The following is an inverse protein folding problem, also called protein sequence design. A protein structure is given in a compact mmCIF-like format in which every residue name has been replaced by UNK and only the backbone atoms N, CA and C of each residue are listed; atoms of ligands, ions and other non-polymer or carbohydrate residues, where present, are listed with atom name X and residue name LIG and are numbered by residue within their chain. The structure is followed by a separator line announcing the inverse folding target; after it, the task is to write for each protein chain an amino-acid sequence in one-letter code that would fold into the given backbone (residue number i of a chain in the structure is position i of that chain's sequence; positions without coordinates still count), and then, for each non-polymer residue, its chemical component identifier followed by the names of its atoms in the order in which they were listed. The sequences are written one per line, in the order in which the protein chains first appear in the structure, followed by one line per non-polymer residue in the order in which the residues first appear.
data_IF_181627584614
#
_entry.id   IF_181627584614
#
_cell.length_a   1.000
_cell.length_b   1.000
_cell.length_c   1.000
_cell.angle_alpha   90.00
_cell.angle_beta   90.00
_cell.angle_gamma   90.00
#
_symmetry.space_group_name_H-M   'P 1'
#
loop_
_entity.id
_entity.type
_entity.pdbx_description
1 polymer ?
#
# COMPACT_ATOMS: atom_id res chain seq x y z
N UNK A 1 -31.23 17.17 -38.44
CA UNK A 1 -31.83 15.84 -39.00
C UNK A 1 -30.77 14.73 -38.41
N UNK A 2 -31.60 14.49 -37.04
CA UNK A 2 -30.75 13.39 -36.16
C UNK A 2 -31.13 12.42 -36.73
N UNK A 3 -30.47 11.35 -36.92
CA UNK A 3 -30.25 9.56 -36.92
C UNK A 3 -29.17 9.10 -36.15
N UNK A 4 -28.99 8.87 -34.78
CA UNK A 4 -28.66 8.05 -34.01
C UNK A 4 -28.70 6.62 -34.61
N UNK A 5 -27.75 5.96 -34.67
CA UNK A 5 -27.58 4.38 -34.48
C UNK A 5 -26.62 3.80 -33.24
N UNK A 6 -27.04 2.96 -32.19
CA UNK A 6 -26.49 3.01 -30.90
C UNK A 6 -25.36 1.86 -30.92
N UNK A 7 -24.05 2.59 -30.19
CA UNK A 7 -22.82 1.96 -29.88
C UNK A 7 -23.16 0.46 -29.31
N UNK A 8 -22.72 -0.59 -29.75
CA UNK A 8 -22.52 -1.88 -29.16
C UNK A 8 -21.78 -2.79 -28.57
N UNK A 9 -21.52 -2.38 -27.25
CA UNK A 9 -20.73 -3.54 -26.64
C UNK A 9 -19.30 -3.14 -26.02
N UNK A 10 -18.80 -2.03 -25.63
CA UNK A 10 -17.91 -2.07 -24.66
C UNK A 10 -18.37 -2.03 -22.77
N UNK A 11 -18.61 -3.27 -22.78
CA UNK A 11 -19.12 -3.82 -21.76
C UNK A 11 -19.13 -5.24 -21.08
N UNK A 12 -17.44 -6.25 -21.88
CA UNK A 12 -17.36 -7.18 -20.87
C UNK A 12 -16.16 -6.91 -19.65
N UNK A 13 -16.70 -6.64 -18.73
CA UNK A 13 -16.36 -7.17 -17.07
C UNK A 13 -17.01 -7.11 -16.33
N UNK A 14 -17.35 -8.01 -15.46
CA UNK A 14 -18.29 -7.47 -14.30
C UNK A 14 -20.00 -8.55 -14.40
N UNK A 15 -19.54 -9.35 -15.06
CA UNK A 15 -21.65 -9.81 -14.94
C UNK A 15 -21.67 -11.48 -14.93
N UNK A 16 -20.50 -11.96 -14.82
CA UNK A 16 -20.00 -13.47 -14.42
C UNK A 16 -20.19 -14.35 -13.65
N UNK A 17 -20.16 -13.79 -12.07
CA UNK A 17 -19.25 -14.03 -10.78
C UNK A 17 -20.62 -14.32 -9.51
N UNK A 18 -21.90 -13.37 -10.18
CA UNK A 18 -22.90 -12.81 -9.26
C UNK A 18 -24.04 -15.01 -9.51
N UNK A 19 -24.31 -15.17 -10.58
CA UNK A 19 -24.93 -16.26 -11.04
C UNK A 19 -24.60 -17.66 -10.14
N UNK A 20 -23.27 -17.72 -10.42
CA UNK A 20 -22.66 -19.18 -9.77
C UNK A 20 -22.80 -19.39 -8.25
N UNK A 21 -22.72 -17.95 -7.19
CA UNK A 21 -22.99 -18.10 -5.87
C UNK A 21 -24.06 -18.02 -5.71
N UNK A 22 -25.49 -17.62 -6.01
CA UNK A 22 -26.87 -17.87 -6.02
C UNK A 22 -27.33 -19.44 -6.01
N UNK A 23 -26.73 -19.87 -7.25
CA UNK A 23 -27.05 -21.47 -7.99
C UNK A 23 -26.32 -22.73 -6.93
N UNK A 24 -25.47 -22.02 -5.83
CA UNK A 24 -24.97 -23.03 -5.32
C UNK A 24 -25.32 -22.89 -3.70
N UNK A 25 -25.78 -21.49 -2.87
CA UNK A 25 -27.01 -21.27 -2.30
C UNK A 25 -28.18 -22.19 -2.65
N UNK A 26 -28.94 -21.82 -3.16
CA UNK A 26 -30.21 -23.02 -3.51
C UNK A 26 -30.16 -24.19 -3.66
N UNK A 27 -29.09 -24.58 -3.77
CA UNK A 27 -28.60 -26.02 -4.15
C UNK A 27 -28.39 -26.22 -3.39
N UNK A 28 -27.83 -25.76 -1.93
CA UNK A 28 -27.56 -26.09 -0.54
C UNK A 28 -28.52 -26.40 0.72
N UNK A 29 -29.91 -25.62 0.16
CA UNK A 29 -30.97 -26.05 0.85
C UNK A 29 -32.13 -27.03 0.57
N UNK A 30 -31.49 -27.78 -0.37
CA UNK A 30 -32.50 -28.87 -0.45
C UNK A 30 -31.95 -30.18 -0.64
N UNK A 31 -30.73 -30.03 0.16
CA UNK A 31 -30.06 -31.44 0.28
C UNK A 31 -29.97 -32.12 1.96
N UNK A 32 -29.72 -33.17 1.97
CA UNK A 32 -29.97 -33.80 3.84
C UNK A 32 -28.92 -32.84 4.49
N UNK A 33 -29.19 -32.87 5.76
CA UNK A 33 -28.67 -32.10 6.39
C UNK A 33 -26.95 -33.09 6.91
N UNK A 34 -26.91 -34.14 6.81
CA UNK A 34 -25.49 -34.72 7.13
C UNK A 34 -24.75 -34.54 5.92
N UNK A 35 -24.86 -33.83 4.26
CA UNK A 35 -24.06 -33.36 3.44
C UNK A 35 -23.66 -32.06 3.87
N UNK A 36 -24.31 -31.71 3.62
CA UNK A 36 -24.58 -29.97 4.08
C UNK A 36 -23.28 -29.54 4.89
N UNK A 37 -22.84 -30.51 6.05
CA UNK A 37 -21.51 -30.44 7.11
C UNK A 37 -20.01 -30.47 6.12
N UNK A 38 -20.17 -31.26 5.17
CA UNK A 38 -19.27 -31.83 4.15
C UNK A 38 -18.66 -30.70 3.32
N UNK A 39 -19.99 -30.48 2.68
CA UNK A 39 -19.70 -29.61 1.69
C UNK A 39 -19.24 -27.94 1.81
N UNK A 40 -19.47 -27.50 3.36
CA UNK A 40 -18.99 -26.42 3.64
C UNK A 40 -17.84 -26.50 4.06
N UNK A 41 -17.10 -27.80 4.76
CA UNK A 41 -15.46 -28.23 4.91
C UNK A 41 -14.95 -28.41 3.98
N UNK A 42 -15.04 -28.01 2.65
CA UNK A 42 -14.01 -28.37 1.98
C UNK A 42 -14.23 -26.94 0.96
N UNK A 43 -14.14 -26.14 1.35
CA UNK A 43 -14.08 -24.40 0.51
C UNK A 43 -12.25 -24.09 1.16
N UNK A 44 -11.59 -24.83 0.88
CA UNK A 44 -10.16 -24.42 1.60
C UNK A 44 -9.71 -22.93 0.27
N UNK A 45 -9.98 -21.95 0.85
CA UNK A 45 -9.45 -20.76 0.20
C UNK A 45 -7.80 -20.27 0.90
N UNK A 46 -7.18 -21.32 -0.37
CA UNK A 46 -5.68 -20.87 -0.35
C UNK A 46 -5.76 -19.64 -0.56
N UNK A 47 -4.75 -18.59 -0.45
CA UNK A 47 -4.04 -17.24 -0.36
C UNK A 47 -2.46 -17.50 -0.38
N UNK A 48 -1.52 -17.31 -1.44
CA UNK A 48 -0.32 -17.14 -1.27
C UNK A 48 0.35 -17.19 -3.07
N UNK A 49 1.49 -17.08 -2.68
CA UNK A 49 2.37 -17.24 -4.09
C UNK A 49 2.35 -18.75 -4.52
N UNK A 50 1.73 -19.68 -4.24
CA UNK A 50 1.63 -21.28 -4.22
C UNK A 50 0.50 -22.13 -3.97
N UNK A 51 0.16 -22.68 -5.01
CA UNK A 51 -1.25 -23.14 -5.44
C UNK A 51 -1.34 -24.08 -4.77
N UNK A 52 -2.39 -24.74 -4.44
CA UNK A 52 -2.72 -25.81 -3.63
C UNK A 52 -2.13 -27.45 -4.28
N UNK A 53 -1.68 -28.21 -3.25
CA UNK A 53 -0.70 -29.78 -3.60
C UNK A 53 -1.66 -30.15 -4.99
N UNK A 54 -3.18 -30.46 -4.79
CA UNK A 54 -3.65 -31.08 -5.83
C UNK A 54 -4.14 -30.59 -6.96
N UNK A 55 -3.53 -29.32 -7.36
CA UNK A 55 -3.90 -28.50 -8.20
C UNK A 55 -2.49 -28.98 -8.56
N UNK A 56 -0.87 -28.25 -8.29
CA UNK A 56 0.21 -28.91 -8.40
C UNK A 56 0.29 -30.54 -9.08
N UNK A 57 -0.47 -31.40 -8.87
CA UNK A 57 -0.50 -32.76 -9.27
C UNK A 57 -0.85 -33.09 -10.17
N UNK A 58 -2.33 -32.11 -10.61
CA UNK A 58 -2.76 -31.91 -11.84
C UNK A 58 -1.65 -31.23 -12.94
N UNK A 59 -0.99 -30.23 -12.75
CA UNK A 59 0.14 -29.41 -13.52
C UNK A 59 1.31 -30.66 -14.05
N UNK A 60 1.67 -31.51 -12.96
CA UNK A 60 2.89 -32.43 -13.25
C UNK A 60 2.20 -33.80 -13.80
N UNK A 61 1.54 -34.12 -13.54
CA UNK A 61 0.44 -35.51 -14.31
C UNK A 61 0.32 -34.38 -15.99
N UNK A 62 0.27 -33.24 -16.37
CA UNK A 62 -0.11 -32.99 -17.94
C UNK A 62 1.08 -32.67 -18.17
N UNK A 63 1.91 -32.15 -17.56
CA UNK A 63 3.74 -31.57 -17.60
C UNK A 63 4.53 -31.75 -16.87
N UNK A 64 5.22 -32.76 -16.61
CA UNK A 64 6.30 -33.57 -15.73
C UNK A 64 7.73 -32.05 -15.61
N UNK A 65 7.69 -31.67 -14.41
CA UNK A 65 8.15 -30.39 -14.22
C UNK A 65 7.33 -29.13 -13.65
N UNK A 66 6.61 -28.93 -14.47
CA UNK A 66 5.55 -27.89 -14.30
C UNK A 66 5.31 -27.37 -12.83
N UNK A 67 4.51 -28.45 -12.25
CA UNK A 67 4.68 -28.06 -10.25
C UNK A 67 5.99 -27.52 -10.09
N UNK A 68 6.94 -27.66 -10.07
CA UNK A 68 8.38 -27.23 -9.40
C UNK A 68 8.30 -25.98 -10.32
N UNK A 69 8.39 -25.78 -11.75
CA UNK A 69 8.44 -24.33 -12.20
C UNK A 69 7.49 -23.50 -11.47
N UNK A 70 6.33 -23.40 -11.12
CA UNK A 70 5.10 -23.12 -10.62
C UNK A 70 5.94 -22.15 -9.13
N UNK A 71 5.60 -23.28 -8.59
CA UNK A 71 6.70 -23.25 -6.83
C UNK A 71 7.89 -22.31 -7.36
N UNK A 72 8.49 -22.13 -8.22
CA UNK A 72 9.60 -21.50 -8.38
C UNK A 72 9.65 -20.42 -8.74
N UNK A 73 8.77 -20.11 -9.37
CA UNK A 73 8.42 -18.55 -10.61
C UNK A 73 7.28 -18.16 -8.82
N UNK A 74 6.41 -18.55 -7.83
CA UNK A 74 5.87 -18.16 -6.87
C UNK A 74 6.80 -17.26 -6.15
N UNK A 75 7.39 -18.34 -5.54
CA UNK A 75 8.75 -17.78 -4.53
C UNK A 75 9.84 -17.22 -5.27
N UNK A 76 10.08 -16.50 -6.38
CA UNK A 76 10.78 -15.52 -6.44
C UNK A 76 9.89 -14.27 -6.64
N UNK A 77 8.49 -14.88 -7.34
CA UNK A 77 7.61 -13.07 -7.57
C UNK A 77 7.63 -12.79 -5.73
N UNK A 78 7.40 -13.51 -4.65
CA UNK A 78 7.13 -13.64 -3.58
C UNK A 78 8.73 -12.41 -2.96
N UNK A 79 9.86 -13.71 -3.36
CA UNK A 79 11.33 -12.67 -2.88
C UNK A 79 11.61 -11.35 -3.78
N UNK A 80 10.89 -10.98 -5.07
CA UNK A 80 10.45 -9.71 -5.66
C UNK A 80 10.10 -8.73 -5.31
N UNK A 81 8.63 -9.10 -4.60
CA UNK A 81 8.22 -8.39 -3.67
C UNK A 81 8.65 -7.94 -2.73
N UNK A 82 9.04 -8.70 -1.97
CA UNK A 82 10.11 -8.28 -0.69
C UNK A 82 11.30 -7.35 -0.43
N UNK A 83 11.85 -7.99 -1.84
CA UNK A 83 13.15 -6.94 -2.04
C UNK A 83 12.59 -5.44 -2.42
N UNK A 84 10.99 -5.41 -3.42
CA UNK A 84 11.24 -3.89 -3.82
C UNK A 84 10.61 -3.14 -2.24
N UNK A 85 9.59 -3.71 -1.39
CA UNK A 85 9.32 -3.46 -0.33
C UNK A 85 10.21 -2.74 0.59
N UNK A 86 11.37 -3.72 0.88
CA UNK A 86 12.67 -3.11 1.56
C UNK A 86 13.10 -2.11 1.00
N UNK A 87 13.48 -2.02 -0.19
CA UNK A 87 13.91 -1.25 -0.90
C UNK A 87 13.34 0.53 -0.83
N UNK A 88 11.86 0.13 -0.94
CA UNK A 88 11.02 1.49 -0.87
C UNK A 88 11.04 1.79 0.66
N UNK A 89 11.15 1.04 1.54
CA UNK A 89 11.58 1.24 3.35
C UNK A 89 13.07 1.88 2.97
N UNK A 90 13.39 1.50 2.27
CA UNK A 90 15.01 1.91 3.06
C UNK A 90 15.12 3.52 2.39
N UNK A 91 14.30 3.83 1.30
CA UNK A 91 14.44 4.77 0.44
C UNK A 91 13.45 5.97 1.44
N UNK A 92 12.99 5.73 1.76
CA UNK A 92 12.03 6.51 2.60
C UNK A 92 12.71 7.10 4.03
N UNK A 93 13.17 5.84 4.56
CA UNK A 93 14.52 6.25 5.56
C UNK A 93 15.43 7.38 5.51
N UNK A 94 15.67 7.06 4.36
CA UNK A 94 16.80 8.22 3.77
C UNK A 94 16.48 9.38 3.69
N UNK A 95 15.45 9.54 2.92
CA UNK A 95 14.85 11.08 3.12
C UNK A 95 14.47 11.26 3.93
N UNK A 96 14.01 10.70 4.75
CA UNK A 96 13.38 11.52 6.16
C UNK A 96 14.77 11.92 6.86
N UNK A 97 15.61 10.98 6.69
CA UNK A 97 17.05 11.72 7.64
C UNK A 97 17.79 13.12 6.71
N UNK A 98 17.74 13.24 5.35
CA UNK A 98 18.31 14.25 4.65
C UNK A 98 17.04 15.33 5.17
N UNK A 99 15.93 15.47 5.12
CA UNK A 99 15.02 16.59 5.31
C UNK A 99 14.99 16.95 7.12
N UNK A 100 14.92 16.17 8.14
CA UNK A 100 15.70 16.52 9.22
C UNK A 100 16.92 17.16 9.13
N UNK A 101 18.20 16.33 8.49
CA UNK A 101 18.99 17.00 9.18
C UNK A 101 19.56 18.19 8.28
N UNK A 102 18.83 18.48 7.05
CA UNK A 102 18.76 19.80 6.45
C UNK A 102 18.10 21.00 7.41
N UNK A 103 16.92 20.61 7.74
CA UNK A 103 15.91 21.26 9.07
C UNK A 103 16.61 21.76 9.98
N UNK A 104 17.49 21.52 10.42
CA UNK A 104 18.50 21.10 11.48
C UNK A 104 19.63 22.53 11.79
N UNK A 105 20.28 21.91 10.14
CA UNK A 105 21.46 22.57 9.55
C UNK A 105 20.81 23.97 9.16
N UNK A 106 20.07 24.24 8.86
CA UNK A 106 19.61 25.63 8.57
C UNK A 106 19.04 26.30 9.64
N UNK A 107 17.76 25.80 10.86
CA UNK A 107 18.07 26.31 12.20
C UNK A 107 18.95 26.75 12.39
N UNK A 108 20.09 26.01 12.78
CA UNK A 108 21.87 26.40 13.18
C UNK A 108 21.88 27.81 12.77
N UNK A 109 22.14 27.72 11.66
CA UNK A 109 22.59 28.86 10.53
C UNK A 109 21.94 29.69 11.02
N UNK A 110 20.60 30.01 11.33
CA UNK A 110 20.04 31.33 11.72
C UNK A 110 20.17 31.23 13.23
N UNK A 111 20.46 30.50 13.78
CA UNK A 111 20.71 30.75 15.28
C UNK A 111 22.10 31.32 15.45
N UNK A 112 23.13 31.00 14.61
CA UNK A 112 24.63 31.53 14.68
C UNK A 112 24.40 32.95 14.31
N UNK A 113 23.52 33.15 13.18
CA UNK A 113 23.23 34.62 12.25
C UNK A 113 22.36 35.27 13.37
N UNK A 114 21.70 34.94 14.01
CA UNK A 114 21.37 35.87 15.19
C UNK A 114 21.81 36.29 16.41
N UNK A 115 22.84 35.41 16.62
CA UNK A 115 23.64 35.73 17.73
C UNK A 115 24.82 36.52 17.20
N UNK A 116 25.64 37.06 16.03
CA UNK A 116 26.41 37.67 15.53
C UNK A 116 25.85 38.65 15.17
N UNK A 117 24.26 38.89 15.16
CA UNK A 117 23.47 40.21 14.35
C UNK A 117 23.57 40.71 16.27
N UNK A 118 23.44 40.61 17.29
CA UNK A 118 22.85 40.71 18.29
C UNK A 118 24.46 41.26 18.93
N UNK A 119 25.96 40.46 18.51
CA UNK A 119 27.10 41.32 19.07
C UNK A 119 27.28 42.46 18.57
N UNK A 120 26.53 42.76 17.06
CA UNK A 120 26.88 44.18 16.00
C UNK A 120 25.82 44.83 16.51
N UNK A 121 25.17 45.22 17.29
CA UNK A 121 24.47 46.33 18.13
C UNK A 121 23.15 46.01 17.86
N UNK A 122 22.24 45.39 16.68
CA UNK A 122 21.25 44.63 16.32
C UNK A 122 20.37 43.97 17.03
N UNK A 123 20.43 44.72 18.57
CA UNK A 123 19.19 43.73 19.60
C UNK A 123 17.90 43.33 19.11
N UNK A 124 17.72 43.93 18.84
CA UNK A 124 15.96 44.09 18.50
C UNK A 124 15.98 42.82 17.02
N UNK A 125 16.52 43.13 16.25
CA UNK A 125 16.18 42.27 15.13
C UNK A 125 16.88 41.08 15.53
N UNK A 126 17.96 40.88 16.40
CA UNK A 126 18.57 39.41 16.22
C UNK A 126 17.51 38.78 17.46
N UNK A 127 16.94 38.74 18.00
CA UNK A 127 15.73 38.54 18.91
C UNK A 127 14.99 38.16 18.44
N UNK A 128 14.06 39.03 17.73
CA UNK A 128 13.19 38.73 16.64
C UNK A 128 13.01 37.23 16.01
N UNK A 129 14.27 37.59 14.85
CA UNK A 129 15.36 36.74 13.98
C UNK A 129 15.13 35.34 15.05
N UNK A 130 15.63 35.21 16.41
CA UNK A 130 16.06 33.74 16.95
C UNK A 130 14.88 33.10 17.68
N UNK A 131 13.96 34.05 18.03
CA UNK A 131 12.66 33.25 18.63
C UNK A 131 12.10 32.83 17.35
N UNK A 132 11.65 34.11 15.98
CA UNK A 132 11.08 33.49 15.35
C UNK A 132 11.46 32.15 14.66
N UNK A 133 12.97 32.12 14.49
CA UNK A 133 13.29 30.97 13.87
C UNK A 133 12.91 29.66 14.76
N UNK A 134 13.01 29.99 16.12
CA UNK A 134 12.74 29.08 16.83
C UNK A 134 11.53 28.42 16.85
N UNK A 135 10.73 28.84 16.84
CA UNK A 135 9.13 29.05 16.95
C UNK A 135 8.76 28.44 15.53
N UNK A 136 9.40 28.05 14.47
CA UNK A 136 9.29 27.90 13.19
C UNK A 136 10.25 26.57 13.17
N UNK A 137 11.00 25.85 13.98
CA UNK A 137 11.49 25.12 13.67
C UNK A 137 10.90 24.06 14.50
N UNK A 138 10.37 24.39 15.81
CA UNK A 138 9.77 23.95 16.84
C UNK A 138 8.02 22.88 15.80
N UNK A 139 7.53 24.16 15.04
CA UNK A 139 6.25 24.06 14.54
C UNK A 139 6.94 22.52 13.59
N UNK A 140 7.35 22.86 12.39
CA UNK A 140 8.11 22.18 11.24
C UNK A 140 8.68 20.54 12.47
N UNK A 141 9.36 20.73 13.83
CA UNK A 141 9.91 19.58 13.89
C UNK A 141 8.02 18.85 14.92
N UNK A 142 7.61 19.27 15.09
CA UNK A 142 6.14 18.51 14.89
C UNK A 142 5.42 18.04 14.44
N UNK A 143 5.18 18.96 13.21
CA UNK A 143 5.05 17.97 11.60
C UNK A 143 6.01 17.32 11.39
N UNK A 144 7.23 17.35 11.55
CA UNK A 144 8.07 16.20 10.91
C UNK A 144 7.53 14.87 11.77
N UNK A 145 7.80 14.63 13.29
CA UNK A 145 7.27 13.94 13.86
C UNK A 145 5.93 13.42 13.66
N UNK A 146 5.09 14.10 14.02
CA UNK A 146 3.87 13.26 13.26
C UNK A 146 3.52 12.77 12.06
N UNK A 147 4.18 13.63 11.12
CA UNK A 147 4.48 12.91 9.40
C UNK A 147 5.34 11.48 9.71
N UNK A 148 5.93 11.05 10.68
CA UNK A 148 7.27 9.83 11.05
C UNK A 148 6.35 8.97 12.28
N UNK A 149 5.47 9.44 12.95
CA UNK A 149 4.31 9.05 13.97
C UNK A 149 2.89 8.31 13.22
N UNK A 150 2.69 9.01 12.34
CA UNK A 150 1.42 9.01 11.55
C UNK A 150 1.67 7.19 11.19
N UNK A 151 1.20 6.42 11.62
CA UNK A 151 1.00 5.25 11.05
C UNK A 151 0.24 5.52 9.67
N UNK A 152 1.23 5.10 8.46
CA UNK A 152 0.65 4.77 7.12
C UNK A 152 -0.58 4.08 7.13
N UNK A 153 -1.38 4.52 7.32
CA UNK A 153 -2.90 3.31 6.79
C UNK A 153 -2.68 2.74 5.80
N UNK A 154 -2.13 1.58 5.47
CA UNK A 154 -2.38 0.40 4.55
C UNK A 154 -4.03 0.55 4.97
N UNK A 155 -5.08 0.97 4.35
CA UNK A 155 -6.07 1.28 3.65
C UNK A 155 -6.67 2.50 3.33
N UNK A 156 -6.87 2.86 2.50
CA UNK A 156 -7.84 4.20 1.59
C UNK A 156 -7.15 4.24 0.60
N UNK A 157 -7.20 3.03 -0.53
CA UNK A 157 -7.47 3.33 -1.74
C UNK A 157 -9.44 3.11 -1.54
N UNK A 158 -9.82 3.97 -0.88
CA UNK A 158 -11.37 4.59 -1.52
C UNK A 158 -11.02 4.64 -2.65
N UNK A 159 -11.60 4.23 -3.51
CA UNK A 159 -12.40 4.32 -4.79
C UNK A 159 -12.37 5.82 -4.88
N UNK A 160 -11.62 5.91 -6.05
CA UNK A 160 -11.67 7.43 -6.52
C UNK A 160 -12.68 7.03 -7.31
N UNK A 161 -13.92 8.35 -7.42
CA UNK A 161 -15.41 8.88 -6.95
C UNK A 161 -15.30 8.24 -8.93
N UNK A 162 -16.27 6.92 -9.17
CA UNK A 162 -16.37 6.70 -10.84
C UNK A 162 -18.06 7.72 -10.75
N UNK A 163 -17.85 8.56 -11.51
CA UNK A 163 -19.25 9.68 -12.41
C UNK A 163 -20.87 9.89 -11.35
#
# INVERSE_FOLDING_TARGET
MTESLPDKQSKISDKNNVGSRTDILDKLENLPSEDQEKIIATMEMYSGPIPHPAILEGYEKLYPGAAKEIIENGVQESQHRRKLETKRQARRGHLAWFTLGSLVLVTILLLVGSFVLIMNNHRIIGTVFGAGGFLVFLGSLVDQVNALSGKDDISTDKNDEDN
#
